data_IF_321173958721
#
_entry.id   IF_321173958721
#
_cell.length_a   1.000
_cell.length_b   1.000
_cell.length_c   1.000
_cell.angle_alpha   90.00
_cell.angle_beta   90.00
_cell.angle_gamma   90.00
#
_symmetry.space_group_name_H-M   'P 1'
#
loop_
_entity.id
_entity.type
_entity.pdbx_description
1 polymer ?
#
# COMPACT_ATOMS: atom_id res chain seq x y z
N UNK A 1 -20.27 -18.86 -20.32
CA UNK A 1 -20.27 -19.61 -19.66
C UNK A 1 -21.62 -20.05 -19.04
N UNK A 2 -22.51 -19.11 -17.74
CA UNK A 2 -23.38 -18.96 -17.23
C UNK A 2 -24.75 -18.68 -18.15
N UNK A 3 -24.13 -17.68 -19.05
CA UNK A 3 -25.40 -17.45 -20.10
C UNK A 3 -25.87 -18.57 -20.81
N UNK A 4 -24.74 -19.13 -20.86
CA UNK A 4 -24.75 -20.49 -22.12
C UNK A 4 -26.10 -21.68 -20.84
N UNK A 5 -25.78 -21.95 -19.93
CA UNK A 5 -26.34 -22.65 -19.43
C UNK A 5 -27.54 -22.48 -19.05
N UNK A 6 -27.87 -21.05 -18.68
CA UNK A 6 -29.31 -20.31 -18.46
C UNK A 6 -29.96 -20.61 -19.77
N UNK A 7 -29.21 -19.95 -21.06
CA UNK A 7 -30.48 -20.11 -22.69
C UNK A 7 -30.60 -21.54 -22.74
N UNK A 8 -29.85 -22.49 -22.47
CA UNK A 8 -29.69 -24.03 -22.35
C UNK A 8 -30.56 -24.31 -21.46
N UNK A 9 -31.79 -23.87 -19.90
CA UNK A 9 -32.29 -24.17 -19.36
C UNK A 9 -31.50 -25.94 -18.77
N UNK A 10 -30.25 -25.50 -18.44
CA UNK A 10 -29.63 -26.46 -17.73
C UNK A 10 -29.39 -25.44 -15.94
N UNK A 11 -29.53 -26.45 -14.98
CA UNK A 11 -28.45 -25.50 -13.93
C UNK A 11 -27.18 -25.53 -13.82
N UNK A 12 -26.86 -24.39 -13.53
CA UNK A 12 -25.35 -24.20 -13.31
C UNK A 12 -25.27 -24.44 -12.13
N UNK A 13 -23.89 -25.36 -12.07
CA UNK A 13 -23.52 -26.16 -10.64
C UNK A 13 -23.34 -24.69 -9.72
N UNK A 14 -23.73 -25.32 -8.41
CA UNK A 14 -23.81 -24.22 -7.44
C UNK A 14 -22.27 -24.33 -7.10
N UNK A 15 -20.99 -25.34 -7.32
CA UNK A 15 -19.68 -25.05 -6.90
C UNK A 15 -18.98 -23.87 -7.90
N UNK A 16 -19.54 -23.68 -9.32
CA UNK A 16 -19.27 -23.21 -9.97
C UNK A 16 -19.68 -21.05 -9.81
N UNK A 17 -21.10 -21.27 -9.52
CA UNK A 17 -21.30 -20.10 -9.09
C UNK A 17 -20.72 -19.71 -7.69
N UNK A 18 -20.73 -20.15 -6.88
CA UNK A 18 -19.51 -20.31 -5.40
C UNK A 18 -17.83 -19.44 -5.93
N UNK A 19 -17.33 -19.96 -6.63
CA UNK A 19 -16.23 -19.76 -7.56
C UNK A 19 -16.21 -18.43 -8.23
N UNK A 20 -17.31 -18.42 -8.70
CA UNK A 20 -17.50 -17.36 -10.14
C UNK A 20 -17.49 -16.42 -8.87
N UNK A 21 -18.40 -16.00 -7.93
CA UNK A 21 -18.60 -15.01 -7.05
C UNK A 21 -17.22 -14.36 -6.26
N UNK A 22 -16.35 -15.29 -5.93
CA UNK A 22 -15.38 -14.91 -5.76
C UNK A 22 -14.48 -14.11 -6.39
N UNK A 23 -14.47 -13.86 -7.87
CA UNK A 23 -13.77 -13.26 -8.90
C UNK A 23 -14.50 -11.81 -8.56
N UNK A 24 -15.71 -11.78 -8.31
CA UNK A 24 -16.69 -9.91 -8.28
C UNK A 24 -15.72 -9.52 -6.38
N UNK A 25 -16.19 -10.61 -6.05
CA UNK A 25 -15.83 -9.89 -4.22
C UNK A 25 -14.46 -9.32 -3.91
N UNK A 26 -13.35 -9.63 -5.14
CA UNK A 26 -12.21 -8.83 -5.05
C UNK A 26 -12.56 -7.07 -5.15
N UNK A 27 -13.61 -6.42 -5.56
CA UNK A 27 -14.01 -5.48 -6.47
C UNK A 27 -14.06 -4.91 -4.88
N UNK A 28 -15.45 -4.92 -4.49
CA UNK A 28 -15.62 -4.31 -3.13
C UNK A 28 -14.96 -4.63 -1.85
N UNK A 29 -14.01 -5.29 -2.03
CA UNK A 29 -12.71 -5.63 -0.50
C UNK A 29 -11.62 -4.86 -0.98
N UNK A 30 -11.47 -4.27 -1.89
CA UNK A 30 -10.40 -3.73 -2.51
C UNK A 30 -11.00 -2.30 -2.76
N UNK A 31 -11.94 -1.87 -2.26
CA UNK A 31 -12.49 -0.78 -2.49
C UNK A 31 -12.04 0.48 -1.63
N UNK A 32 -11.41 1.37 -2.15
CA UNK A 32 -11.33 2.99 -1.55
C UNK A 32 -12.59 3.56 -1.02
N UNK A 33 -12.54 4.17 -0.23
CA UNK A 33 -13.75 5.97 0.04
C UNK A 33 -14.20 6.14 -0.92
N UNK A 34 -13.40 6.27 -2.00
CA UNK A 34 -13.78 7.08 -3.34
C UNK A 34 -15.09 6.18 -4.08
N UNK A 35 -15.09 5.00 -3.78
CA UNK A 35 -15.93 4.22 -4.49
C UNK A 35 -15.19 3.37 -5.60
N UNK A 36 -13.50 3.18 -5.90
CA UNK A 36 -12.92 2.42 -6.81
C UNK A 36 -11.88 1.92 -6.06
N UNK A 37 -11.21 1.03 -7.02
CA UNK A 37 -10.03 0.09 -6.57
C UNK A 37 -8.74 0.80 -6.62
N UNK A 38 -7.78 0.92 -5.73
CA UNK A 38 -6.52 1.43 -6.37
C UNK A 38 -6.39 0.73 -7.56
N UNK A 39 -5.14 1.45 -7.69
CA UNK A 39 -4.02 1.03 -9.23
C UNK A 39 -3.31 0.53 -8.42
N UNK A 40 -2.69 -1.22 -8.68
CA UNK A 40 -1.88 -1.91 -8.26
C UNK A 40 -1.41 -2.25 -9.48
N UNK A 41 -0.04 -2.27 -10.18
CA UNK A 41 0.67 -2.91 -11.01
C UNK A 41 0.01 -2.23 -12.37
N UNK A 42 0.05 -2.76 -13.15
CA UNK A 42 0.10 -2.56 -14.22
C UNK A 42 -1.38 -2.46 -14.51
N UNK A 43 -2.30 -2.31 -13.50
CA UNK A 43 -3.88 -1.95 -13.73
C UNK A 43 -4.19 -0.63 -13.50
N UNK A 44 -5.67 -0.15 -13.10
CA UNK A 44 -6.24 0.82 -12.94
C UNK A 44 -7.24 1.08 -12.13
N UNK A 45 -7.80 1.67 -11.77
CA UNK A 45 -8.81 2.08 -11.29
C UNK A 45 -10.41 1.84 -12.01
N UNK A 46 -10.74 0.89 -11.23
CA UNK A 46 -12.37 0.12 -11.26
C UNK A 46 -12.95 1.14 -10.89
N UNK A 47 -14.61 1.26 -11.26
CA UNK A 47 -15.57 1.74 -10.71
C UNK A 47 -16.30 0.82 -10.13
N UNK A 48 -16.13 0.61 -8.90
CA UNK A 48 -17.17 -0.90 -8.30
C UNK A 48 -18.67 -0.77 -8.37
N UNK A 49 -19.13 -0.06 -7.67
CA UNK A 49 -20.36 0.17 -8.16
C UNK A 49 -21.00 -0.27 -9.50
N UNK A 50 -20.02 -0.27 -11.01
CA UNK A 50 -20.57 -0.23 -11.92
C UNK A 50 -20.20 -1.94 -11.93
N UNK A 51 -19.06 -2.13 -11.40
CA UNK A 51 -18.64 -3.95 -11.77
C UNK A 51 -19.58 -4.55 -10.49
N UNK A 52 -20.58 -3.74 -9.69
CA UNK A 52 -21.30 -4.79 -8.67
C UNK A 52 -22.43 -5.02 -9.66
N UNK A 53 -22.75 -4.27 -10.49
CA UNK A 53 -24.13 -3.99 -11.02
C UNK A 53 -23.89 -5.09 -12.27
N UNK A 54 -22.41 -5.42 -13.17
CA UNK A 54 -22.60 -6.01 -13.71
C UNK A 54 -22.70 -7.89 -13.03
N UNK A 55 -21.87 -8.07 -11.75
CA UNK A 55 -22.11 -9.41 -11.07
C UNK A 55 -23.42 -9.59 -10.55
N UNK A 56 -24.31 -8.54 -10.34
CA UNK A 56 -25.50 -8.94 -9.93
C UNK A 56 -26.82 -9.26 -11.19
N UNK A 57 -26.04 -9.38 -12.69
CA UNK A 57 -26.67 -9.73 -13.97
C UNK A 57 -26.68 -11.15 -13.67
N UNK A 58 -26.09 -11.58 -12.86
CA UNK A 58 -25.36 -13.20 -12.42
C UNK A 58 -26.05 -13.87 -11.28
N UNK A 59 -25.97 -12.90 -10.55
CA UNK A 59 -26.58 -13.14 -9.10
C UNK A 59 -27.52 -12.35 -8.32
N UNK A 60 -28.18 -11.54 -9.19
CA UNK A 60 -29.56 -11.00 -8.91
C UNK A 60 -29.84 -10.92 -7.18
N UNK A 61 -29.65 -12.09 -6.61
CA UNK A 61 -29.76 -12.25 -4.68
C UNK A 61 -28.75 -11.91 -4.00
N UNK A 62 -28.09 -11.11 -4.27
CA UNK A 62 -26.48 -10.83 -3.92
C UNK A 62 -26.70 -9.51 -3.09
N UNK A 63 -27.99 -9.34 -1.84
CA UNK A 63 -27.91 -8.23 -0.89
C UNK A 63 -27.04 -7.51 -0.68
N UNK A 64 -25.82 -7.95 -0.42
CA UNK A 64 -24.10 -7.20 -0.05
C UNK A 64 -23.69 -6.85 -1.41
N UNK A 65 -23.88 -7.29 -2.44
CA UNK A 65 -23.63 -6.57 -3.80
C UNK A 65 -24.83 -5.35 -4.48
N UNK A 66 -25.91 -5.23 -3.79
CA UNK A 66 -26.47 -4.39 -4.18
C UNK A 66 -26.14 -2.92 -3.55
N UNK A 67 -25.70 -3.79 -2.31
CA UNK A 67 -25.54 -2.25 -1.45
C UNK A 67 -24.36 -1.65 -2.05
N UNK A 68 -23.28 -2.11 -2.66
CA UNK A 68 -22.47 -1.61 -3.39
C UNK A 68 -22.74 -1.22 -4.10
N UNK A 69 -23.56 -1.85 -5.44
CA UNK A 69 -24.34 -1.55 -7.00
C UNK A 69 -25.03 -0.02 -6.28
N UNK A 70 -25.11 0.14 -5.70
CA UNK A 70 -26.29 1.33 -5.23
C UNK A 70 -25.73 2.28 -4.61
N UNK A 71 -24.37 2.56 -4.08
CA UNK A 71 -23.79 3.37 -3.31
C UNK A 71 -24.08 3.55 -1.71
N UNK A 72 -24.68 2.08 -1.23
CA UNK A 72 -25.17 2.28 0.18
C UNK A 72 -26.89 2.52 0.56
N UNK A 73 -27.11 3.30 -1.23
CA UNK A 73 -29.25 3.34 -0.98
C UNK A 73 -29.58 2.29 -0.52
N UNK A 74 -28.99 0.59 -1.00
CA UNK A 74 -30.43 -0.24 -1.10
C UNK A 74 -29.44 -1.72 -0.83
N UNK A 75 -29.75 -2.74 -0.68
CA UNK A 75 -29.31 -3.87 0.02
C UNK A 75 -29.09 -3.85 1.41
N UNK A 76 -28.32 -4.70 1.77
CA UNK A 76 -27.30 -5.10 2.95
C UNK A 76 -25.62 -4.87 2.82
N UNK A 77 -25.56 -3.81 4.17
CA UNK A 77 -24.01 -3.25 4.06
C UNK A 77 -23.43 -4.50 3.97
N UNK A 78 -22.30 -4.90 3.69
CA UNK A 78 -21.18 -5.70 4.38
C UNK A 78 -21.09 -5.85 5.98
N UNK A 79 -20.89 -6.73 6.35
CA UNK A 79 -20.85 -7.53 7.92
C UNK A 79 -19.15 -7.67 8.19
N UNK A 80 -18.09 -6.82 7.52
CA UNK A 80 -16.92 -7.33 7.42
C UNK A 80 -16.31 -5.22 7.48
N UNK A 81 -15.15 -5.07 8.19
CA UNK A 81 -14.72 -3.89 7.25
C UNK A 81 -13.07 -4.28 6.90
N UNK A 82 -12.13 -4.47 7.59
CA UNK A 82 -11.01 -4.35 6.70
C UNK A 82 -11.13 -5.87 6.09
N UNK A 83 -10.25 -6.32 5.12
CA UNK A 83 -10.14 -7.68 4.67
C UNK A 83 -8.52 -8.04 3.98
N UNK A 84 -8.15 -9.68 4.57
CA UNK A 84 -7.18 -9.68 3.72
C UNK A 84 -7.37 -10.98 2.85
N UNK A 85 -6.56 -10.97 1.85
CA UNK A 85 -6.49 -11.92 0.89
C UNK A 85 -5.32 -13.16 1.79
N UNK A 86 -5.54 -14.04 2.43
CA UNK A 86 -4.41 -14.59 2.49
C UNK A 86 -3.21 -15.57 1.46
N UNK A 87 -4.01 -15.47 0.93
CA UNK A 87 -3.64 -16.61 -0.35
C UNK A 87 -2.74 -15.22 -1.07
N UNK A 88 -3.36 -14.35 -1.98
CA UNK A 88 -2.72 -13.46 -2.25
C UNK A 88 -2.03 -12.51 -1.94
N UNK A 89 -1.97 -11.73 -0.90
CA UNK A 89 -0.98 -10.96 -0.10
C UNK A 89 -1.78 -9.44 0.12
N UNK A 90 -2.95 -9.52 -0.67
CA UNK A 90 -3.34 -8.24 -0.60
C UNK A 90 -4.34 -7.81 0.91
N UNK A 91 -4.29 -6.91 1.54
CA UNK A 91 -4.65 -6.18 2.88
C UNK A 91 -5.06 -4.88 2.57
N UNK A 92 -6.63 -4.87 2.98
CA UNK A 92 -7.22 -3.60 3.10
C UNK A 92 -7.37 -3.16 4.81
N UNK A 93 -7.53 -2.27 4.99
CA UNK A 93 -7.65 -2.12 6.44
C UNK A 93 -8.24 -0.39 6.61
N UNK A 94 -9.76 -0.60 7.42
CA UNK A 94 -10.70 0.67 7.19
C UNK A 94 -11.62 1.18 8.21
N UNK A 95 -12.12 2.47 8.18
CA UNK A 95 -12.75 2.58 9.63
C UNK A 95 -13.79 2.63 8.76
N UNK A 96 -14.54 2.14 7.65
CA UNK A 96 -15.81 2.63 6.66
C UNK A 96 -15.85 2.78 5.97
N UNK A 97 -17.21 2.62 5.02
CA UNK A 97 -17.70 2.40 3.76
C UNK A 97 -18.03 3.98 3.02
N UNK A 98 -17.90 4.88 3.72
CA UNK A 98 -18.03 6.73 3.38
C UNK A 98 -16.92 7.19 2.76
N UNK A 99 -17.29 8.10 2.12
CA UNK A 99 -16.29 9.13 1.41
C UNK A 99 -15.10 9.29 2.24
N UNK A 100 -14.96 9.41 3.92
CA UNK A 100 -14.11 9.84 4.81
C UNK A 100 -13.70 9.34 5.42
N UNK A 101 -14.13 8.02 5.50
CA UNK A 101 -13.34 6.99 5.67
C UNK A 101 -11.74 6.73 5.59
N UNK A 102 -11.08 6.36 6.76
CA UNK A 102 -9.48 6.28 6.60
C UNK A 102 -9.41 5.02 6.37
N UNK A 103 -8.74 4.64 5.04
CA UNK A 103 -8.33 3.52 4.51
C UNK A 103 -6.97 3.31 3.88
N UNK A 104 -6.26 2.11 4.19
CA UNK A 104 -5.22 1.45 3.46
C UNK A 104 -4.92 -0.04 2.99
N UNK A 105 -4.02 0.07 1.86
CA UNK A 105 -3.93 -1.00 1.87
C UNK A 105 -2.16 -1.29 1.85
N UNK A 106 -2.00 -2.78 1.94
CA UNK A 106 -0.89 -3.03 2.09
C UNK A 106 -0.35 -4.10 0.88
N UNK A 107 0.73 -4.08 0.49
CA UNK A 107 0.95 -5.56 -0.84
C UNK A 107 1.78 -6.73 0.16
N UNK A 108 1.24 -7.20 0.99
CA UNK A 108 2.44 -8.38 1.61
C UNK A 108 2.21 -10.03 0.25
N UNK A 109 1.88 -9.69 -0.93
CA UNK A 109 1.85 -10.63 -2.34
C UNK A 109 3.28 -11.08 -2.37
N UNK A 110 3.70 -12.11 -2.45
CA UNK A 110 4.95 -12.53 -3.43
C UNK A 110 4.86 -12.09 -4.62
N UNK A 111 5.75 -12.25 -5.55
CA UNK A 111 5.71 -12.02 -7.27
C UNK A 111 5.35 -12.97 -7.55
N UNK A 112 4.22 -12.76 -8.73
CA UNK A 112 3.47 -13.34 -9.65
C UNK A 112 4.28 -13.27 -10.66
N UNK A 113 3.10 -13.96 -11.44
CA UNK A 113 3.65 -13.90 -13.12
C UNK A 113 2.77 -12.44 -13.80
N UNK A 114 3.73 -12.08 -14.83
CA UNK A 114 3.07 -10.66 -15.52
C UNK A 114 2.86 -9.56 -15.13
N UNK A 115 2.84 -8.61 -15.41
CA UNK A 115 2.25 -7.14 -15.02
C UNK A 115 2.94 -6.97 -13.68
N UNK A 116 3.74 -7.44 -13.25
CA UNK A 116 4.05 -7.37 -11.79
C UNK A 116 5.57 -6.03 -11.69
N UNK A 117 5.54 -4.70 -10.65
CA UNK A 117 5.90 -4.19 -10.26
C UNK A 117 7.04 -4.40 -9.32
N UNK A 118 8.12 -3.85 -8.88
CA UNK A 118 8.50 -4.34 -7.65
C UNK A 118 8.43 -3.55 -6.42
N UNK A 119 7.40 -3.65 -6.44
CA UNK A 119 6.63 -2.98 -4.95
C UNK A 119 5.63 -3.83 -4.23
N UNK A 120 6.33 -4.87 -3.69
CA UNK A 120 6.43 -5.23 -2.71
C UNK A 120 6.40 -4.90 -1.00
N UNK A 121 5.32 -4.60 0.19
CA UNK A 121 5.20 -4.50 1.26
C UNK A 121 5.00 -2.64 0.52
N UNK A 122 4.49 -2.44 -0.43
CA UNK A 122 3.75 -1.16 -0.57
C UNK A 122 2.68 -0.75 0.06
N UNK A 123 2.60 0.15 0.39
CA UNK A 123 1.32 1.04 1.28
C UNK A 123 0.58 2.15 0.66
N UNK A 124 -0.98 2.05 0.71
CA UNK A 124 -1.27 3.25 0.02
C UNK A 124 -2.10 3.85 1.21
N UNK A 125 -2.80 4.91 1.19
CA UNK A 125 -3.49 6.05 2.50
C UNK A 125 -4.21 6.90 1.47
N UNK A 126 -6.00 6.61 1.83
CA UNK A 126 -6.66 7.41 1.38
C UNK A 126 -7.51 7.80 2.70
N UNK A 127 -7.91 8.95 3.12
CA UNK A 127 -8.58 9.09 4.07
C UNK A 127 -9.07 10.65 3.70
N UNK A 128 -10.10 11.01 4.70
CA UNK A 128 -10.96 11.95 4.16
C UNK A 128 -11.69 12.84 2.93
N UNK A 129 -12.12 11.82 2.32
CA UNK A 129 -11.76 12.37 0.48
C UNK A 129 -10.52 12.42 -0.49
N UNK A 130 -9.35 12.38 0.29
CA UNK A 130 -8.15 12.66 -0.63
C UNK A 130 -7.23 11.29 -0.45
N UNK A 131 -6.68 10.89 -1.95
CA UNK A 131 -5.60 10.40 -2.07
C UNK A 131 -4.47 11.19 -1.13
N UNK A 132 -3.73 10.58 -0.37
CA UNK A 132 -2.51 10.61 0.30
C UNK A 132 -1.21 10.00 0.24
N UNK A 133 -1.30 9.04 0.24
CA UNK A 133 -0.17 8.00 -0.04
C UNK A 133 -1.02 7.21 -1.42
N UNK A 134 -0.06 7.75 -2.44
CA UNK A 134 -0.46 7.00 -3.92
C UNK A 134 0.72 6.12 -4.81
N UNK A 135 -0.48 5.68 -5.82
CA UNK A 135 0.30 4.51 -6.82
C UNK A 135 -0.05 5.02 -7.78
N UNK A 136 1.18 5.01 -8.72
CA UNK A 136 1.12 5.24 -10.24
C UNK A 136 0.14 4.28 -11.57
N UNK A 137 0.59 3.16 -10.68
CA UNK A 137 -0.30 2.21 -11.48
C UNK A 137 0.07 2.06 -13.24
N UNK A 138 -0.29 1.58 -13.98
CA UNK A 138 0.51 1.16 -15.09
C UNK A 138 0.83 2.37 -15.89
N UNK A 139 1.65 2.64 -17.02
CA UNK A 139 2.23 3.12 -17.72
C UNK A 139 2.14 2.35 -19.05
N UNK A 140 2.62 2.96 -20.35
CA UNK A 140 2.46 2.44 -21.43
C UNK A 140 3.31 1.55 -21.46
N UNK A 141 3.40 0.57 -22.51
CA UNK A 141 3.94 -0.66 -22.84
C UNK A 141 4.93 -0.39 -23.66
N UNK A 142 6.28 0.82 -23.08
CA UNK A 142 7.09 1.61 -24.07
C UNK A 142 8.61 1.25 -23.38
N UNK A 143 9.75 1.76 -23.93
CA UNK A 143 10.96 1.61 -23.47
C UNK A 143 11.60 2.79 -23.01
N UNK A 144 10.23 3.83 -22.48
CA UNK A 144 10.51 5.26 -21.93
C UNK A 144 11.05 4.77 -20.57
N UNK A 145 11.52 6.07 -19.85
CA UNK A 145 12.21 6.15 -18.50
C UNK A 145 11.19 6.45 -17.73
N UNK A 146 10.17 6.76 -18.11
CA UNK A 146 8.99 6.86 -17.44
C UNK A 146 8.34 4.96 -17.15
N UNK A 147 8.28 4.48 -18.25
CA UNK A 147 7.78 2.90 -18.30
C UNK A 147 9.19 1.99 -16.98
N UNK A 148 10.46 2.00 -17.12
CA UNK A 148 11.07 2.04 -16.47
C UNK A 148 10.82 2.20 -14.71
N UNK A 149 10.49 3.25 -14.57
CA UNK A 149 10.23 4.15 -13.11
C UNK A 149 9.09 3.78 -12.55
N UNK A 150 8.23 3.52 -13.33
CA UNK A 150 6.72 2.91 -12.39
C UNK A 150 6.66 1.22 -12.18
N UNK A 151 8.08 0.60 -13.43
CA UNK A 151 7.93 -0.61 -12.97
C UNK A 151 8.80 -1.16 -10.96
N UNK A 152 9.85 0.01 -11.22
CA UNK A 152 11.04 -0.14 -10.15
C UNK A 152 10.07 0.31 -8.86
N UNK A 153 11.35 -0.23 -7.69
CA UNK A 153 10.93 0.18 -6.34
C UNK A 153 10.89 1.31 -6.18
N UNK A 154 11.15 2.39 -6.73
CA UNK A 154 11.81 4.14 -7.01
C UNK A 154 10.65 4.61 -6.89
N UNK A 155 9.11 3.71 -8.03
CA UNK A 155 7.98 4.61 -8.12
C UNK A 155 6.92 3.63 -6.44
N UNK A 156 7.50 3.12 -5.67
CA UNK A 156 6.51 2.73 -4.62
C UNK A 156 6.28 2.72 -3.31
N UNK A 157 6.09 2.67 -2.42
CA UNK A 157 5.97 3.46 -0.93
C UNK A 157 6.31 2.12 0.04
N UNK A 158 7.50 1.94 -0.37
CA UNK A 158 8.32 0.76 0.01
C UNK A 158 9.69 1.27 0.44
N UNK A 159 11.11 0.15 0.36
CA UNK A 159 12.51 -0.04 1.38
C UNK A 159 13.04 -0.15 -0.29
N UNK A 160 14.21 0.62 -0.68
CA UNK A 160 15.14 -0.02 -1.83
C UNK A 160 16.36 0.04 -0.79
N UNK A 161 17.53 -0.79 -1.21
CA UNK A 161 18.62 -1.27 -0.32
C UNK A 161 19.87 -0.94 -1.21
N UNK A 162 21.10 0.15 -0.69
CA UNK A 162 22.14 0.38 -1.76
C UNK A 162 21.99 1.07 -3.22
N UNK A 163 20.76 1.84 -3.11
CA UNK A 163 20.38 2.06 -4.40
C UNK A 163 19.78 1.12 -5.39
N UNK A 164 19.62 -0.44 -5.02
CA UNK A 164 18.95 -1.12 -5.83
C UNK A 164 17.58 -1.56 -5.32
N UNK A 165 16.94 -2.25 -6.41
CA UNK A 165 15.20 -2.45 -6.61
C UNK A 165 15.29 -3.49 -6.11
N UNK A 166 13.44 -4.07 -5.48
CA UNK A 166 13.41 -5.36 -5.55
C UNK A 166 13.92 -6.23 -6.61
N UNK A 167 14.17 -7.41 -6.69
CA UNK A 167 14.43 -8.23 -7.88
C UNK A 167 13.64 -8.86 -8.07
N UNK A 168 12.57 -8.52 -9.18
CA UNK A 168 11.64 -9.25 -9.73
C UNK A 168 12.08 -10.20 -10.77
N UNK A 169 12.31 -11.22 -10.50
CA UNK A 169 12.80 -12.28 -11.44
C UNK A 169 12.10 -12.70 -11.92
N UNK A 170 10.66 -12.57 -12.36
CA UNK A 170 9.83 -13.38 -12.72
C UNK A 170 8.67 -12.76 -13.59
N UNK A 171 8.74 -11.34 -13.93
CA UNK A 171 8.03 -10.59 -15.16
C UNK A 171 7.61 -11.02 -15.81
N UNK A 172 8.09 -12.01 -16.44
CA UNK A 172 8.38 -12.35 -18.05
C UNK A 172 8.41 -14.13 -17.70
N UNK A 173 8.62 -14.90 -16.53
CA UNK A 173 9.33 -16.58 -17.01
C UNK A 173 8.45 -17.29 -15.62
N UNK A 174 7.92 -17.89 -16.39
CA UNK A 174 6.48 -18.30 -15.75
C UNK A 174 7.14 -20.08 -15.34
N UNK A 175 7.36 -19.99 -14.25
CA UNK A 175 7.19 -21.40 -13.32
C UNK A 175 6.35 -21.48 -12.37
N UNK A 176 5.89 -22.97 -12.47
CA UNK A 176 5.22 -23.76 -11.40
C UNK A 176 4.97 -23.36 -9.84
N UNK A 177 6.29 -23.07 -9.62
CA UNK A 177 6.83 -22.51 -8.46
C UNK A 177 6.55 -21.49 -8.34
N UNK A 178 6.49 -20.05 -9.25
CA UNK A 178 5.94 -19.09 -8.93
C UNK A 178 4.35 -18.90 -8.33
N UNK A 179 4.03 -19.99 -9.89
CA UNK A 179 2.64 -19.51 -9.78
C UNK A 179 1.78 -20.17 -8.27
N UNK A 180 2.62 -21.25 -7.93
CA UNK A 180 2.02 -21.69 -6.96
C UNK A 180 2.27 -21.32 -5.05
N UNK A 181 3.10 -19.76 -5.37
CA UNK A 181 3.99 -18.94 -4.46
C UNK A 181 2.67 -18.33 -3.68
N UNK A 182 2.43 -18.73 -2.55
CA UNK A 182 1.52 -17.83 -1.50
C UNK A 182 2.18 -16.68 -0.61
N UNK A 183 1.08 -15.68 -0.07
CA UNK A 183 1.28 -14.89 0.49
C UNK A 183 1.79 -15.84 2.19
N UNK A 184 2.92 -15.25 2.84
CA UNK A 184 3.19 -15.23 3.74
C UNK A 184 2.46 -14.02 4.76
N UNK A 185 1.74 -13.70 5.62
CA UNK A 185 0.69 -12.46 5.62
C UNK A 185 0.45 -12.89 7.31
N UNK A 186 0.73 -12.55 8.26
CA UNK A 186 0.10 -12.38 9.16
C UNK A 186 -0.79 -11.63 9.78
N UNK A 187 -1.67 -11.57 10.65
CA UNK A 187 -2.39 -10.70 10.58
C UNK A 187 -3.71 -10.64 11.79
N UNK A 188 -4.01 -9.78 12.03
CA UNK A 188 -4.99 -9.47 13.52
C UNK A 188 -5.97 -8.17 12.67
N UNK A 189 -7.65 -8.67 12.89
CA UNK A 189 -8.52 -7.78 12.15
C UNK A 189 -9.65 -7.69 13.69
N UNK A 190 -9.68 -6.11 14.19
CA UNK A 190 -10.89 -5.80 14.80
C UNK A 190 -11.37 -4.65 14.99
N UNK A 191 -12.13 -4.37 15.35
CA UNK A 191 -13.10 -2.94 16.00
C UNK A 191 -12.35 -1.74 16.07
N UNK A 192 -11.27 -2.03 16.87
CA UNK A 192 -10.25 -0.91 17.52
C UNK A 192 -9.44 -0.48 16.77
N UNK A 193 -8.23 -1.46 16.46
CA UNK A 193 -7.26 -2.08 15.46
C UNK A 193 -7.47 -3.28 14.75
N UNK A 194 -6.32 -3.01 13.62
CA UNK A 194 -5.62 -3.66 12.47
C UNK A 194 -4.70 -3.96 12.34
N UNK A 195 -3.61 -5.08 12.33
CA UNK A 195 -2.17 -5.14 11.72
C UNK A 195 -2.23 -6.23 10.79
N UNK A 196 -1.14 -6.09 10.25
CA UNK A 196 -0.41 -7.08 9.31
C UNK A 196 0.82 -6.95 8.90
N UNK A 197 1.51 -8.19 9.07
CA UNK A 197 2.93 -8.32 8.90
C UNK A 197 3.53 -9.38 7.35
N UNK A 198 4.66 -8.76 6.58
CA UNK A 198 4.73 -9.52 5.91
C UNK A 198 6.43 -9.36 5.84
N UNK A 199 7.24 -10.24 4.68
CA UNK A 199 8.72 -10.40 4.67
C UNK A 199 8.84 -9.85 3.45
N UNK A 200 9.74 -9.36 2.40
CA UNK A 200 9.69 -9.62 1.21
C UNK A 200 11.88 -10.20 1.49
N UNK A 201 12.04 -11.15 0.74
CA UNK A 201 13.23 -11.90 1.01
C UNK A 201 13.88 -12.31 0.14
N UNK A 202 13.48 -12.38 -1.49
CA UNK A 202 13.65 -11.63 -2.73
C UNK A 202 15.31 -11.36 -3.60
N UNK A 203 16.03 -10.38 -2.63
CA UNK A 203 16.63 -9.94 -3.03
C UNK A 203 16.29 -8.45 -2.91
N UNK A 204 17.90 -7.38 -3.23
CA UNK A 204 17.69 -5.83 -4.17
C UNK A 204 18.95 -6.54 -4.95
N UNK A 205 18.84 -5.55 -6.43
CA UNK A 205 20.01 -5.96 -7.27
C UNK A 205 19.04 -6.10 -8.66
N UNK A 206 20.03 -5.66 -9.30
CA UNK A 206 20.11 -5.87 -11.10
C UNK A 206 19.60 -7.23 -11.75
N UNK A 207 18.49 -7.08 -11.98
CA UNK A 207 18.33 -9.00 -12.90
C UNK A 207 19.29 -9.25 -14.10
N UNK A 208 19.34 -8.39 -14.38
CA UNK A 208 20.66 -8.83 -15.59
C UNK A 208 21.88 -9.47 -14.78
N UNK A 209 22.36 -8.77 -13.75
CA UNK A 209 23.80 -9.64 -12.89
C UNK A 209 23.50 -10.37 -12.68
N UNK A 210 22.66 -11.40 -12.29
CA UNK A 210 22.35 -12.76 -11.77
C UNK A 210 21.86 -12.63 -10.08
N UNK A 211 21.51 -13.71 -9.82
CA UNK A 211 20.95 -14.72 -8.45
C UNK A 211 22.14 -14.21 -7.45
N UNK A 212 23.26 -14.31 -7.83
CA UNK A 212 24.24 -14.48 -6.59
C UNK A 212 24.64 -12.86 -6.73
N UNK A 213 24.61 -12.27 -7.11
CA UNK A 213 24.85 -10.48 -7.23
C UNK A 213 23.86 -9.83 -6.59
N UNK A 214 22.84 -10.22 -5.50
CA UNK A 214 21.68 -10.02 -5.18
C UNK A 214 21.79 -9.73 -3.95
N UNK A 215 21.65 -8.74 -3.51
CA UNK A 215 21.75 -8.23 -2.02
C UNK A 215 20.51 -8.76 -0.77
N UNK A 216 21.19 -9.99 -0.22
CA UNK A 216 20.19 -10.79 0.47
C UNK A 216 19.46 -10.10 1.73
N UNK A 217 19.59 -8.80 1.99
CA UNK A 217 18.67 -8.34 2.90
C UNK A 217 17.22 -8.78 3.04
N UNK A 218 17.03 -8.93 4.37
CA UNK A 218 15.34 -9.00 4.39
C UNK A 218 14.74 -7.80 4.69
N UNK A 219 13.46 -7.49 3.93
CA UNK A 219 12.73 -6.13 4.85
C UNK A 219 11.58 -6.80 5.03
N UNK A 220 11.51 -6.41 6.77
CA UNK A 220 9.89 -7.48 6.88
C UNK A 220 8.94 -6.12 7.70
N UNK A 221 7.87 -5.37 6.84
CA UNK A 221 7.51 -4.58 7.64
C UNK A 221 6.17 -4.67 8.07
N UNK A 222 5.60 -4.50 9.22
CA UNK A 222 4.62 -4.26 9.78
C UNK A 222 3.24 -3.43 9.58
N UNK A 223 2.34 -3.10 9.50
CA UNK A 223 1.23 -2.00 9.07
C UNK A 223 0.15 -2.08 10.20
N UNK A 224 0.51 -1.29 11.26
CA UNK A 224 -0.89 -1.18 12.07
C UNK A 224 -1.30 -0.08 11.89
N UNK A 225 -2.88 -0.13 11.70
CA UNK A 225 -3.76 0.57 11.62
C UNK A 225 -4.91 0.84 13.25
N UNK A 226 -4.31 2.27 13.71
CA UNK A 226 -5.02 2.51 15.03
C UNK A 226 -6.41 3.27 14.85
N UNK A 227 -7.66 2.26 14.56
CA UNK A 227 -8.77 3.03 14.01
C UNK A 227 -9.80 3.89 15.61
N UNK A 228 -9.58 2.95 16.72
CA UNK A 228 -10.20 4.14 17.31
C UNK A 228 -9.05 4.52 18.96
N UNK A 229 -8.32 5.61 19.01
CA UNK A 229 -7.81 5.76 19.86
C UNK A 229 -8.59 7.42 20.67
N UNK A 230 -9.26 7.10 21.72
CA UNK A 230 -10.07 8.41 22.36
C UNK A 230 -9.18 9.58 22.72
N UNK A 231 -9.64 10.74 21.85
CA UNK A 231 -9.24 11.97 21.73
C UNK A 231 -8.53 12.03 20.24
N UNK A 232 -8.15 11.16 19.77
CA UNK A 232 -7.35 10.94 18.56
C UNK A 232 -7.87 10.27 17.14
N UNK A 233 -7.45 11.15 16.29
CA UNK A 233 -7.75 10.91 14.95
C UNK A 233 -7.35 9.04 14.05
N UNK A 234 -7.51 8.39 13.82
CA UNK A 234 -7.17 7.30 12.82
C UNK A 234 -5.73 7.34 12.57
N UNK A 235 -5.24 6.46 12.88
CA UNK A 235 -3.47 6.63 12.50
C UNK A 235 -2.81 5.88 12.27
N UNK A 236 -1.83 5.52 11.57
CA UNK A 236 -0.83 4.34 11.65
C UNK A 236 0.34 4.10 12.02
N UNK A 237 0.49 3.26 12.55
CA UNK A 237 2.25 2.54 12.66
C UNK A 237 2.91 1.81 11.46
N UNK A 238 4.01 2.19 10.52
CA UNK A 238 4.80 1.42 10.07
C UNK A 238 5.95 0.89 10.76
N UNK A 239 6.07 -0.19 10.97
CA UNK A 239 7.69 -0.74 11.26
C UNK A 239 8.32 -1.88 10.36
N UNK A 240 9.33 -1.13 10.33
CA UNK A 240 10.35 -1.85 9.06
C UNK A 240 11.48 -2.07 9.77
N UNK A 241 11.46 -3.45 9.07
CA UNK A 241 13.04 -4.27 10.27
C UNK A 241 13.71 -4.92 8.86
N UNK A 242 14.95 -3.93 8.54
CA UNK A 242 16.05 -4.90 7.92
C UNK A 242 16.69 -5.73 8.53
N UNK A 243 17.03 -7.06 8.39
CA UNK A 243 18.11 -8.09 8.46
C UNK A 243 19.15 -8.63 7.05
N UNK A 244 20.49 -7.57 7.40
CA UNK A 244 21.58 -7.86 6.69
C UNK A 244 21.99 -9.42 6.80
N UNK A 245 22.63 -10.06 5.73
CA UNK A 245 23.00 -11.42 6.26
C UNK A 245 24.76 -11.10 6.45
N UNK A 246 25.25 -10.05 6.69
CA UNK A 246 25.98 -10.05 7.09
C UNK A 246 26.52 -8.41 7.61
N UNK A 247 27.61 -7.70 8.42
CA UNK A 247 27.95 -6.37 9.26
C UNK A 247 28.32 -5.75 7.97
N UNK A 248 28.33 -5.94 6.47
CA UNK A 248 28.53 -4.77 5.78
C UNK A 248 27.94 -4.06 5.64
N UNK A 249 28.26 -2.06 5.88
CA UNK A 249 27.53 -1.26 5.99
C UNK A 249 26.74 -0.93 4.43
N UNK A 250 25.30 -0.45 4.53
CA UNK A 250 24.48 -0.83 3.44
C UNK A 250 23.72 0.92 3.55
N UNK A 251 23.07 1.51 3.03
CA UNK A 251 21.94 2.44 2.90
C UNK A 251 20.44 1.64 2.25
N UNK A 252 19.48 2.70 3.00
CA UNK A 252 18.24 2.30 2.81
C UNK A 252 17.57 3.59 2.72
N UNK A 253 16.51 3.22 1.51
CA UNK A 253 15.81 4.37 1.40
C UNK A 253 14.27 3.80 1.92
N UNK A 254 13.24 4.98 1.95
CA UNK A 254 12.31 4.85 2.38
C UNK A 254 11.57 6.08 1.98
N UNK A 255 10.44 5.69 0.91
CA UNK A 255 9.98 6.90 0.05
C UNK A 255 8.65 6.41 0.12
N UNK A 256 7.54 7.90 0.29
CA UNK A 256 6.23 8.20 -0.16
C UNK A 256 6.11 9.21 -0.79
N UNK A 257 4.96 8.26 -1.83
CA UNK A 257 4.70 9.04 -3.48
C UNK A 257 2.82 9.81 -2.70
N UNK A 258 3.41 11.13 -2.33
CA UNK A 258 2.55 11.90 -1.98
C UNK A 258 1.69 12.35 -3.37
N UNK A 259 -0.41 12.56 -3.23
CA UNK A 259 -0.64 12.73 -4.07
C UNK A 259 -0.76 14.49 -3.98
N UNK A 260 -0.86 15.26 -5.18
CA UNK A 260 -0.38 16.93 -5.32
C UNK A 260 -0.89 17.32 -3.57
N UNK A 261 0.12 17.82 -2.78
CA UNK A 261 0.10 18.78 -2.11
C UNK A 261 0.80 19.61 -1.40
N UNK A 262 0.27 20.72 -0.46
CA UNK A 262 2.06 21.53 0.19
C UNK A 262 2.50 20.80 0.89
N UNK A 263 3.67 20.17 0.33
CA UNK A 263 4.69 19.43 1.55
C UNK A 263 5.62 21.11 2.42
N UNK A 264 5.63 20.13 3.84
CA UNK A 264 6.42 20.69 4.46
C UNK A 264 7.63 19.61 5.32
N UNK A 265 8.60 19.97 5.10
CA UNK A 265 9.78 18.72 5.80
C UNK A 265 10.15 19.47 6.94
N UNK A 266 10.64 19.08 7.73
CA UNK A 266 11.35 19.33 9.72
C UNK A 266 12.10 17.89 9.68
N UNK A 267 13.05 17.61 9.22
CA UNK A 267 14.46 16.66 9.62
C UNK A 267 13.58 15.47 9.55
N UNK A 268 12.86 14.88 10.47
CA UNK A 268 12.55 13.24 10.53
C UNK A 268 11.00 13.28 10.56
N UNK A 269 10.13 14.69 10.03
CA UNK A 269 9.08 14.54 9.71
C UNK A 269 8.58 15.65 8.62
N UNK A 270 7.94 15.46 8.33
CA UNK A 270 6.78 15.62 7.39
C UNK A 270 5.22 15.88 7.30
N UNK A 271 5.08 17.17 6.65
CA UNK A 271 3.21 16.89 6.90
C UNK A 271 3.03 17.42 5.22
N UNK A 272 1.75 17.34 5.31
CA UNK A 272 1.25 17.33 3.84
C UNK A 272 -0.26 18.40 4.11
N UNK A 273 -0.57 18.96 3.03
CA UNK A 273 -1.53 19.94 2.69
C UNK A 273 -2.46 19.74 1.95
N UNK A 274 -3.67 19.08 1.69
CA UNK A 274 -4.14 18.48 0.56
C UNK A 274 -5.22 19.85 0.62
N UNK A 275 -5.51 20.53 1.48
CA UNK A 275 -6.50 21.56 1.14
C UNK A 275 -7.56 20.89 1.54
N UNK A 276 -8.59 21.83 2.02
CA UNK A 276 -10.22 21.62 2.55
C UNK A 276 -9.98 21.57 4.00
N UNK A 277 -9.30 21.58 4.68
CA UNK A 277 -8.59 21.27 6.03
C UNK A 277 -8.11 20.00 6.17
N UNK A 278 -7.72 19.19 5.21
CA UNK A 278 -7.05 17.74 5.24
C UNK A 278 -5.42 17.76 4.98
N UNK A 279 -5.15 16.69 5.94
CA UNK A 279 -3.47 17.02 6.20
C UNK A 279 -3.12 16.03 6.35
N UNK A 280 -1.41 15.22 6.36
CA UNK A 280 -0.81 14.25 6.81
C UNK A 280 0.32 14.55 7.09
N UNK A 281 0.32 14.25 8.29
CA UNK A 281 1.69 14.29 9.30
C UNK A 281 2.56 12.91 9.31
N UNK A 282 3.78 13.01 8.45
CA UNK A 282 5.22 11.89 9.04
C UNK A 282 5.48 12.13 10.20
N UNK A 283 5.81 11.09 10.71
CA UNK A 283 7.36 11.45 11.82
C UNK A 283 8.26 10.18 11.86
N UNK A 284 9.54 10.09 11.33
CA UNK A 284 10.33 8.45 11.75
C UNK A 284 11.02 8.87 13.04
N UNK A 285 10.92 7.26 13.51
CA UNK A 285 11.75 7.31 14.95
C UNK A 285 13.28 7.07 14.65
N UNK A 286 13.85 7.14 13.45
CA UNK A 286 15.34 6.86 12.96
C UNK A 286 15.84 7.98 12.95
N UNK A 287 16.47 8.46 13.93
CA UNK A 287 17.40 9.48 14.59
C UNK A 287 18.43 10.13 13.34
N UNK A 288 19.08 9.24 13.05
CA UNK A 288 20.24 8.74 11.72
C UNK A 288 19.87 9.27 10.33
N UNK A 289 18.62 9.31 10.37
CA UNK A 289 18.00 9.84 9.00
C UNK A 289 17.06 11.07 8.90
N UNK A 290 16.68 11.76 8.12
CA UNK A 290 16.03 13.26 7.26
C UNK A 290 15.31 12.65 6.29
N UNK A 291 13.90 13.36 6.23
CA UNK A 291 13.19 13.14 4.70
C UNK A 291 14.06 14.50 4.30
N UNK A 292 13.88 14.30 2.49
CA UNK A 292 14.44 15.32 1.48
C UNK A 292 12.92 15.15 0.60
N UNK A 293 12.82 16.35 -0.31
CA UNK A 293 11.49 15.97 -1.12
C UNK A 293 12.24 15.64 -2.12
N UNK A 294 11.50 14.70 -3.41
CA UNK A 294 12.14 14.33 -4.73
C UNK A 294 10.96 14.54 -5.32
N UNK A 295 10.85 15.63 -5.87
CA UNK A 295 9.83 16.08 -6.76
C UNK A 295 10.17 16.33 -8.03
N UNK A 296 9.71 15.56 -9.05
CA UNK A 296 9.77 15.85 -10.70
C UNK A 296 11.25 15.73 -10.63
N UNK A 297 12.10 14.70 -10.05
CA UNK A 297 13.60 14.42 -10.14
C UNK A 297 13.65 13.76 -11.71
N UNK A 298 14.50 14.06 -12.85
CA UNK A 298 15.43 12.93 -13.98
C UNK A 298 16.55 12.46 -13.62
N UNK A 299 17.49 13.46 -13.37
CA UNK A 299 18.93 13.33 -12.87
C UNK A 299 19.33 13.09 -11.64
N UNK A 300 19.64 12.42 -10.94
CA UNK A 300 20.83 11.26 -11.72
C UNK A 300 19.59 9.98 -12.27
N UNK A 301 18.59 10.23 -11.43
CA UNK A 301 17.57 8.64 -11.94
C UNK A 301 16.01 9.58 -11.80
N UNK A 302 14.76 9.50 -12.24
CA UNK A 302 13.46 9.65 -12.55
C UNK A 302 13.38 9.14 -10.69
N UNK A 303 12.82 9.95 -9.92
CA UNK A 303 11.96 9.69 -8.68
C UNK A 303 11.01 11.30 -8.46
N UNK A 304 9.69 11.14 -7.95
CA UNK A 304 8.65 11.67 -7.55
C UNK A 304 7.80 11.88 -8.56
N UNK A 305 7.45 11.11 -9.71
CA UNK A 305 7.20 10.96 -10.86
C UNK A 305 5.43 10.07 -10.62
N UNK A 306 4.41 10.72 -11.37
CA UNK A 306 2.83 9.94 -11.56
C UNK A 306 2.70 9.56 -12.67
N UNK A 307 2.30 8.61 -13.58
CA UNK A 307 1.18 8.58 -14.82
C UNK A 307 0.39 9.45 -14.55
N UNK A 308 -0.22 10.01 -15.62
CA UNK A 308 -1.55 10.92 -15.95
C UNK A 308 -2.10 9.84 -17.00
N UNK A 309 -3.55 9.37 -16.70
CA UNK A 309 -4.17 8.35 -17.69
C UNK A 309 -5.03 9.31 -17.96
N UNK A 310 -5.22 9.58 -19.84
CA UNK A 310 -6.19 10.45 -19.90
C UNK A 310 -6.08 9.92 -21.80
N UNK A 311 -7.37 9.72 -22.13
CA UNK A 311 -6.88 9.37 -23.52
C UNK A 311 -5.91 10.20 -24.13
N UNK A 312 -4.92 9.71 -24.70
CA UNK A 312 -4.02 10.91 -25.41
C UNK A 312 -2.84 10.74 -25.12
N UNK A 313 -1.56 11.35 -25.61
CA UNK A 313 -0.37 11.12 -25.13
C UNK A 313 0.22 11.25 -23.96
N UNK A 314 1.55 10.18 -23.22
CA UNK A 314 2.05 9.50 -22.71
C UNK A 314 2.47 11.09 -21.93
N UNK A 315 1.48 11.21 -20.72
CA UNK A 315 1.64 12.00 -19.88
C UNK A 315 2.06 11.95 -18.49
N UNK A 316 2.91 12.59 -18.01
CA UNK A 316 3.12 12.13 -16.47
C UNK A 316 2.95 13.38 -15.84
N UNK A 317 3.25 13.52 -14.07
CA UNK A 317 3.19 15.10 -13.26
C UNK A 317 4.32 14.69 -12.32
N UNK A 318 4.98 15.61 -12.02
CA UNK A 318 6.13 15.71 -10.64
C UNK A 318 4.53 15.29 -9.60
N UNK A 319 5.04 14.79 -8.44
CA UNK A 319 4.27 14.77 -7.10
C UNK A 319 5.76 14.84 -6.13
N UNK A 320 5.13 15.33 -4.98
CA UNK A 320 5.83 15.29 -3.64
C UNK A 320 6.20 14.17 -3.49
N UNK A 321 7.60 13.59 -3.27
CA UNK A 321 7.66 12.30 -2.63
C UNK A 321 8.87 12.46 -1.25
N UNK A 322 8.55 12.66 -0.47
CA UNK A 322 9.77 12.70 0.69
C UNK A 322 10.47 11.40 0.66
N UNK A 323 11.96 11.54 0.53
CA UNK A 323 12.30 10.37 0.88
C UNK A 323 13.62 10.21 2.27
N UNK A 324 13.43 9.35 2.88
CA UNK A 324 14.60 9.45 4.31
C UNK A 324 15.58 8.09 3.52
N UNK A 325 16.98 8.52 4.02
CA UNK A 325 18.27 8.10 3.69
C UNK A 325 18.79 8.01 4.80
N UNK A 326 19.01 6.39 5.31
CA UNK A 326 19.67 5.88 6.12
C UNK A 326 20.74 4.88 5.93
N UNK A 327 21.67 4.21 7.04
CA UNK A 327 22.56 3.80 6.74
C UNK A 327 22.08 2.64 8.03
N UNK A 328 23.03 1.60 7.83
CA UNK A 328 22.52 -0.07 9.03
C UNK A 328 23.61 -0.86 8.27
N UNK A 329 23.94 -1.90 9.50
CA UNK A 329 24.78 -3.28 9.20
C UNK A 329 23.84 -4.16 10.40
N UNK A 330 24.43 -5.34 9.87
CA UNK A 330 23.54 -6.14 10.59
C UNK A 330 21.88 -6.36 10.56
N UNK A 331 22.31 -5.48 11.38
CA UNK A 331 20.31 -5.05 11.86
C UNK A 331 19.82 -3.61 11.79
N UNK A 332 18.57 -3.55 11.08
CA UNK A 332 18.04 -1.70 11.40
C UNK A 332 16.21 -1.59 11.34
N UNK A 333 16.14 -1.31 12.67
CA UNK A 333 14.44 -1.01 13.01
C UNK A 333 13.93 0.10 12.64
N UNK A 334 12.42 0.64 11.92
CA UNK A 334 12.36 1.99 11.86
C UNK A 334 10.79 1.94 12.18
N UNK A 335 10.19 3.02 12.61
CA UNK A 335 8.62 3.31 12.89
C UNK A 335 8.21 4.55 12.68
N UNK A 336 7.53 4.40 11.53
CA UNK A 336 7.11 5.99 10.80
C UNK A 336 5.79 5.88 11.25
N UNK A 337 5.35 7.00 12.12
CA UNK A 337 3.74 7.09 12.20
C UNK A 337 3.24 8.20 11.02
N UNK A 338 2.39 7.70 11.01
CA UNK A 338 0.97 8.45 9.51
C UNK A 338 -0.10 8.90 9.94
N UNK A 339 -0.53 10.05 9.89
CA UNK A 339 -1.41 10.39 10.80
C UNK A 339 -1.91 11.36 9.82
N UNK A 340 -3.26 10.95 9.30
CA UNK A 340 -4.03 11.48 8.42
C UNK A 340 -5.43 12.41 9.01
N UNK A 341 -5.28 13.56 9.39
CA UNK A 341 -6.56 14.56 10.08
C UNK A 341 -7.54 15.83 9.31
N UNK A 342 -8.60 15.64 9.73
CA UNK A 342 -9.15 17.29 9.53
C UNK A 342 -9.24 18.23 9.77
N UNK A 343 -7.66 18.35 10.51
CA UNK A 343 -7.46 20.12 11.18
C UNK A 343 -6.48 20.80 10.31
N UNK A 344 -6.24 21.61 10.48
CA UNK A 344 -5.51 22.72 9.62
C UNK A 344 -4.44 22.80 10.96
N UNK A 345 -5.01 22.39 12.08
CA UNK A 345 -3.33 22.41 12.90
C UNK A 345 -2.88 20.71 13.17
N UNK A 346 -1.71 20.85 12.18
CA UNK A 346 -1.15 19.26 12.04
C UNK A 346 -0.67 18.57 13.63
N UNK A 347 -0.91 18.08 14.12
CA UNK A 347 -0.46 16.92 15.47
C UNK A 347 0.96 16.56 15.51
N UNK A 348 2.18 17.58 15.85
CA UNK A 348 3.34 17.36 15.80
C UNK A 348 3.05 15.93 16.72
N UNK A 349 3.88 15.02 16.08
CA UNK A 349 3.70 13.55 16.93
C UNK A 349 5.48 12.76 16.66
N UNK A 350 6.01 12.98 18.46
CA UNK A 350 7.20 12.69 18.58
C UNK A 350 7.07 11.19 18.62
N UNK A 351 7.99 10.31 18.16
CA UNK A 351 8.09 9.43 17.64
C UNK A 351 9.72 8.82 18.71
N UNK A 352 9.48 7.67 19.28
CA UNK A 352 10.44 7.56 20.81
C UNK A 352 10.41 5.85 20.38
N UNK A 353 11.44 5.36 19.82
CA UNK A 353 11.73 3.93 19.73
C UNK A 353 12.37 3.59 21.35
N UNK A 354 12.45 3.02 21.87
CA UNK A 354 13.33 2.22 22.85
C UNK A 354 14.23 0.91 22.29
N UNK A 355 15.56 1.68 22.85
CA UNK A 355 16.83 1.04 21.66
C UNK A 355 17.02 -0.99 22.62
N UNK A 356 15.98 -1.47 23.26
CA UNK A 356 15.58 -2.75 23.93
C UNK A 356 15.69 -3.52 22.16
N UNK A 357 16.13 -4.55 22.59
CA UNK A 357 16.11 -5.38 20.55
C UNK A 357 15.13 -6.41 21.23
N UNK A 358 14.80 -6.54 22.45
CA UNK A 358 13.63 -7.75 22.98
C UNK A 358 11.83 -7.38 23.27
N UNK A 359 12.11 -5.84 23.48
CA UNK A 359 10.50 -5.89 23.74
C UNK A 359 10.86 -4.19 23.36
N UNK A 360 10.06 -3.94 22.23
CA UNK A 360 9.99 -2.46 21.83
C UNK A 360 8.64 -1.95 21.83
N UNK A 361 8.53 -0.54 23.04
CA UNK A 361 7.90 0.24 23.21
C UNK A 361 8.29 1.58 22.81
N UNK A 362 7.09 1.52 21.69
CA UNK A 362 6.86 3.26 21.30
C UNK A 362 6.19 3.91 22.19
N UNK A 363 6.80 5.11 22.15
CA UNK A 363 6.16 6.28 22.64
C UNK A 363 6.28 7.04 21.63
N UNK A 364 4.47 7.41 21.52
CA UNK A 364 3.85 8.35 20.58
C UNK A 364 3.30 9.30 21.42
N UNK A 365 3.77 10.62 21.05
CA UNK A 365 3.70 12.24 21.88
C UNK A 365 2.45 12.51 20.49
N UNK A 366 1.24 12.65 20.96
CA UNK A 366 0.48 13.74 20.04
C UNK A 366 0.13 14.80 20.42
N UNK A 367 0.00 15.72 19.78
CA UNK A 367 -0.09 17.16 20.24
C UNK A 367 -1.18 17.28 21.21
N UNK A 368 -1.45 17.79 22.29
CA UNK A 368 -1.81 17.91 23.35
C UNK A 368 -1.33 16.96 24.42
N UNK A 369 -0.34 16.36 24.35
CA UNK A 369 0.16 15.91 25.07
C UNK A 369 0.13 14.44 25.42
N UNK A 370 -1.27 13.99 24.94
CA UNK A 370 -1.56 12.53 24.96
C UNK A 370 -0.66 11.37 24.49
N UNK A 371 -0.36 10.91 25.56
CA UNK A 371 0.77 9.19 24.91
C UNK A 371 0.32 8.38 24.77
N UNK A 372 0.90 7.34 23.59
CA UNK A 372 0.10 6.02 23.27
C UNK A 372 2.00 5.19 23.22
N UNK A 373 1.46 3.98 24.80
CA UNK A 373 2.92 3.24 24.33
C UNK A 373 2.31 2.13 23.39
N UNK A 374 3.19 1.59 22.33
CA UNK A 374 2.66 0.41 22.05
C UNK A 374 3.68 -0.25 22.47
N UNK A 375 3.16 -1.64 22.62
CA UNK A 375 3.92 -3.01 22.96
C UNK A 375 4.16 -4.06 21.92
N UNK A 376 5.28 -4.18 21.63
CA UNK A 376 5.50 -5.28 20.59
C UNK A 376 5.82 -6.84 21.04
#
# INVERSE_FOLDING_TARGET
MIRLYQNLDIPVPASFLQRFARLWEIYPRLMMPDGRTPNLNDGGRCDVAKEMRKALEYMPERSDWQWFATCGTGGVPPNYLSYVFPWAGAVTMRTGWDRKAVWAYMDASPFGMGHQHEDKLNILVQAYGKDMITEGGCYFYDQSDMRKYVLSTRAHNTIRVDGKDQYAMATYRWNDGDIARKADVRFGLSPELDWAEASYADGYGNPELGRENLDKTIHTRKLIFFKSVPGVSPFFAVIDRLTAPDERKRTYETMWHLESCKLKIAGRSFAADFGDGVSLSATSSDVDSAFVNMEGQKDPYFQGWMPVWKSGPHEHRAIPTPVSVGAFAGKRRMVTILHPCESSSLPIVAVTASSDVKAVDFEIVLHGGTRVVLRE
#
